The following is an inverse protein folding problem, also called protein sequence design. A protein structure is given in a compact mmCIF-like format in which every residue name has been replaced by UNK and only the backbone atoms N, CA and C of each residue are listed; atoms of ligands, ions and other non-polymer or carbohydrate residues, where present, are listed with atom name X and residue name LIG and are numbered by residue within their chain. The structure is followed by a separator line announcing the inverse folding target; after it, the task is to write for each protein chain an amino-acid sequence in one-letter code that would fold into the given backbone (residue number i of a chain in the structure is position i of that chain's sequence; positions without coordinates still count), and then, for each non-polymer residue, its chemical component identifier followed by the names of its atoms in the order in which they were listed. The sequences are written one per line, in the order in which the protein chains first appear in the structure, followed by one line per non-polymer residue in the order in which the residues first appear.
data_IF_347881530210
#
_entry.id   IF_347881530210
#
_cell.length_a   1.000
_cell.length_b   1.000
_cell.length_c   1.000
_cell.angle_alpha   90.00
_cell.angle_beta   90.00
_cell.angle_gamma   90.00
#
_symmetry.space_group_name_H-M   'P 1'
#
loop_
_entity.id
_entity.type
_entity.pdbx_description
1 polymer ?
#
# COMPACT_ATOMS: atom_id res chain seq x y z
N UNK A 1 3.33 10.23 18.97
CA UNK A 1 3.69 10.24 17.32
C UNK A 1 2.43 10.38 16.34
N UNK A 2 3.26 10.77 15.33
CA UNK A 2 2.27 11.53 14.33
C UNK A 2 2.25 10.14 13.46
N UNK A 3 1.52 9.71 12.66
CA UNK A 3 2.11 9.55 11.32
C UNK A 3 2.41 10.51 10.08
N UNK A 4 2.81 9.79 8.96
CA UNK A 4 3.48 10.51 8.24
C UNK A 4 2.35 11.01 7.05
N UNK A 5 2.78 11.97 6.49
CA UNK A 5 1.84 11.97 5.38
C UNK A 5 2.01 11.02 4.46
N UNK A 6 0.76 10.96 3.57
CA UNK A 6 0.77 9.59 2.65
C UNK A 6 1.10 10.32 1.42
N UNK A 7 2.66 9.55 0.59
CA UNK A 7 2.74 10.55 -0.58
C UNK A 7 3.16 9.41 -1.02
N UNK A 8 2.97 9.56 -2.67
CA UNK A 8 3.15 8.80 -3.96
C UNK A 8 4.52 8.58 -3.29
N UNK A 9 5.34 7.03 -3.61
CA UNK A 9 6.68 6.93 -3.53
C UNK A 9 6.92 6.56 -2.01
N UNK A 10 6.07 6.90 -1.03
CA UNK A 10 6.53 6.65 0.55
C UNK A 10 6.43 4.99 0.88
N UNK A 11 7.89 4.74 1.08
CA UNK A 11 7.58 3.32 1.62
C UNK A 11 7.26 3.15 3.08
N UNK A 12 6.13 2.44 3.22
CA UNK A 12 5.55 2.06 4.82
C UNK A 12 5.49 0.59 5.31
N UNK A 13 5.06 0.30 6.25
CA UNK A 13 5.06 -1.39 7.00
C UNK A 13 3.45 -1.53 6.91
N UNK A 14 3.34 -2.30 6.18
CA UNK A 14 1.91 -2.77 6.18
C UNK A 14 1.29 -4.49 6.00
N UNK A 15 0.35 -4.43 6.95
CA UNK A 15 -0.23 -5.68 6.74
C UNK A 15 -1.12 -6.06 5.84
N UNK A 16 0.26 -6.61 4.40
CA UNK A 16 -0.51 -6.97 3.41
C UNK A 16 -1.63 -8.18 3.27
N UNK A 17 -2.64 -8.27 3.12
CA UNK A 17 -3.87 -9.17 3.13
C UNK A 17 -3.73 -9.44 1.69
N UNK A 18 -3.20 -10.53 0.58
CA UNK A 18 -3.43 -11.15 -1.03
C UNK A 18 -4.75 -11.14 -0.61
N UNK A 19 -5.64 -11.01 -2.34
CA UNK A 19 -6.82 -11.82 -2.09
C UNK A 19 -6.91 -12.65 -2.31
N UNK A 20 -5.86 -13.95 -2.79
CA UNK A 20 -5.71 -15.32 -2.43
C UNK A 20 -6.08 -16.09 -1.24
N UNK A 21 -5.47 -15.12 -0.03
CA UNK A 21 -5.87 -15.07 1.43
C UNK A 21 -7.33 -14.67 1.84
N UNK A 22 -7.38 -13.84 1.08
CA UNK A 22 -8.97 -13.01 1.48
C UNK A 22 -9.89 -14.44 0.74
N UNK A 23 -9.88 -14.97 -0.01
CA UNK A 23 -10.48 -15.78 -0.73
C UNK A 23 -10.54 -17.09 -0.17
N UNK A 24 -9.47 -17.20 0.70
CA UNK A 24 -9.35 -18.64 1.51
C UNK A 24 -9.91 -18.61 2.85
N UNK A 25 -10.99 -17.56 3.48
CA UNK A 25 -11.40 -17.00 4.36
C UNK A 25 -10.79 -16.41 5.77
N UNK A 26 -9.09 -15.88 4.86
CA UNK A 26 -8.26 -15.37 5.91
C UNK A 26 -8.84 -13.37 6.11
N UNK A 27 -9.01 -12.97 7.43
CA UNK A 27 -9.56 -11.57 7.51
C UNK A 27 -8.30 -11.08 7.59
N UNK A 28 -6.98 -11.48 8.23
CA UNK A 28 -5.51 -11.18 8.73
C UNK A 28 -4.52 -11.41 7.81
N UNK A 29 -3.61 -10.43 7.54
CA UNK A 29 -2.48 -10.90 6.46
C UNK A 29 -1.30 -11.45 6.98
N UNK A 30 -0.79 -12.70 6.56
CA UNK A 30 0.33 -13.43 7.20
C UNK A 30 1.66 -12.53 7.37
N UNK A 31 1.49 -11.74 6.87
CA UNK A 31 2.95 -10.96 7.28
C UNK A 31 2.93 -9.78 7.04
N UNK A 32 3.62 -8.77 7.71
CA UNK A 32 4.18 -7.56 7.63
C UNK A 32 4.97 -7.38 6.37
N UNK A 33 4.36 -6.42 5.22
CA UNK A 33 5.73 -5.75 4.55
C UNK A 33 5.87 -4.82 4.02
N UNK A 34 6.98 -4.64 3.51
CA UNK A 34 7.42 -2.80 2.95
C UNK A 34 6.39 -2.86 1.86
N UNK A 35 5.49 -1.92 1.48
CA UNK A 35 4.46 -1.47 0.60
C UNK A 35 5.09 0.08 0.08
N UNK A 36 4.46 0.35 -1.42
CA UNK A 36 4.90 1.53 -1.64
C UNK A 36 3.34 2.04 -1.77
N UNK A 37 3.71 3.50 -1.66
CA UNK A 37 2.47 4.18 -1.96
C UNK A 37 1.92 4.60 -3.19
N UNK A 38 1.27 4.23 -4.03
CA UNK A 38 1.09 3.71 -5.33
C UNK A 38 0.33 5.67 -5.67
N UNK A 39 -0.99 5.39 -4.75
CA UNK A 39 -2.37 6.78 -4.70
C UNK A 39 -2.03 7.13 -3.34
N UNK A 40 -2.37 8.21 -3.24
CA UNK A 40 -3.03 8.66 -2.57
C UNK A 40 -3.89 10.42 -2.47
N UNK A 41 -5.04 10.11 -2.30
CA UNK A 41 -6.02 11.15 -3.11
C UNK A 41 -7.02 11.36 -2.14
N UNK A 42 -7.25 12.44 -1.63
CA UNK A 42 -8.93 12.93 -1.30
C UNK A 42 -9.90 12.24 -2.14
N UNK A 43 -10.69 11.69 -1.09
CA UNK A 43 -12.41 10.77 -1.64
C UNK A 43 -13.01 11.95 -1.55
N UNK A 44 -14.38 11.57 -1.89
CA UNK A 44 -15.25 12.89 -1.77
C UNK A 44 -16.12 13.26 -0.26
N UNK A 45 -15.71 12.42 0.73
CA UNK A 45 -16.10 13.03 2.07
C UNK A 45 -14.38 13.88 2.76
N UNK A 46 -13.53 13.98 2.03
CA UNK A 46 -12.49 14.57 2.22
C UNK A 46 -11.47 13.88 3.20
N UNK A 47 -11.64 12.24 3.17
CA UNK A 47 -10.36 11.89 3.76
C UNK A 47 -9.45 11.00 2.72
N UNK A 48 -7.95 11.24 3.01
CA UNK A 48 -7.43 10.52 2.33
C UNK A 48 -7.78 8.84 1.58
N UNK A 49 -7.92 8.44 0.73
CA UNK A 49 -7.64 6.85 -0.29
C UNK A 49 -6.43 6.86 -0.34
N UNK A 50 -5.91 5.76 -0.29
CA UNK A 50 -4.45 5.15 -0.44
C UNK A 50 -4.88 4.02 -1.01
N UNK A 51 -3.55 4.02 -2.37
CA UNK A 51 -3.34 2.61 -2.83
C UNK A 51 -1.99 1.68 -2.74
N UNK A 52 -1.88 0.98 -2.40
CA UNK A 52 -0.33 0.36 -1.98
C UNK A 52 -0.27 -0.94 -2.62
N UNK A 53 1.13 -1.14 -2.93
CA UNK A 53 1.66 -2.02 -3.79
C UNK A 53 2.83 -2.23 -2.78
N UNK A 54 2.95 -3.86 -2.58
CA UNK A 54 3.61 -4.61 -1.69
C UNK A 54 5.37 -4.51 -2.63
N UNK A 55 6.28 -4.75 -2.25
CA UNK A 55 7.87 -5.14 -2.66
C UNK A 55 7.44 -6.64 -2.71
N UNK A 56 7.52 -7.00 -3.57
CA UNK A 56 7.37 -8.70 -3.85
C UNK A 56 7.28 -8.72 -5.56
N UNK A 57 7.91 -10.27 -5.64
CA UNK A 57 7.75 -10.68 -7.00
C UNK A 57 6.59 -10.91 -8.02
N UNK A 58 5.02 -11.03 -6.91
CA UNK A 58 3.92 -11.48 -7.04
C UNK A 58 3.57 -9.88 -7.47
N UNK A 59 2.47 -9.53 -8.14
CA UNK A 59 1.94 -8.13 -8.22
C UNK A 59 0.38 -8.72 -7.48
N UNK A 60 0.44 -7.90 -6.25
CA UNK A 60 -1.32 -7.58 -5.94
C UNK A 60 -1.39 -5.91 -5.52
N UNK A 61 -2.47 -5.18 -5.32
CA UNK A 61 -2.30 -3.77 -4.78
C UNK A 61 -3.55 -4.50 -3.50
N UNK A 62 -3.71 -3.44 -2.62
CA UNK A 62 -4.77 -2.62 -1.52
C UNK A 62 -4.74 -1.12 -1.57
N UNK A 63 -6.25 -1.06 -1.34
CA UNK A 63 -6.91 0.35 -1.06
C UNK A 63 -7.18 0.61 0.05
N UNK A 64 -6.92 1.58 1.25
CA UNK A 64 -7.51 1.73 2.25
C UNK A 64 -7.14 3.19 2.88
N UNK A 65 -8.59 3.71 3.49
CA UNK A 65 -8.12 5.20 4.11
C UNK A 65 -7.03 5.21 4.88
N UNK A 66 -6.43 6.58 4.83
CA UNK A 66 -5.25 7.29 5.59
C UNK A 66 -5.64 7.55 6.89
N UNK A 67 -5.39 7.58 8.27
CA UNK A 67 -4.35 6.31 8.50
C UNK A 67 -5.38 5.09 8.63
N UNK A 68 -4.50 4.12 8.48
CA UNK A 68 -5.36 2.30 8.62
C UNK A 68 -4.92 1.92 9.22
N UNK A 69 -5.71 0.81 9.69
CA UNK A 69 -5.49 -0.25 10.77
C UNK A 69 -4.57 -1.26 10.35
N UNK A 70 -4.11 -1.54 9.28
CA UNK A 70 -3.12 -2.12 8.67
C UNK A 70 -1.82 -1.77 8.85
N UNK A 71 -1.24 -0.27 9.10
CA UNK A 71 -0.02 0.58 9.19
C UNK A 71 0.43 -0.16 10.50
N UNK A 72 1.71 -0.38 10.63
CA UNK A 72 2.38 -1.14 11.78
C UNK A 72 3.92 -0.34 11.54
N UNK A 73 4.04 0.23 12.92
CA UNK A 73 5.36 0.57 13.12
C UNK A 73 6.77 -0.01 12.88
N UNK A 74 7.75 0.80 12.35
CA UNK A 74 8.90 -0.16 12.52
C UNK A 74 9.61 -0.85 13.60
N UNK A 75 10.27 -2.13 12.90
CA UNK A 75 11.11 -2.79 14.28
C UNK A 75 12.13 -1.81 14.83
N UNK A 76 13.06 -1.23 14.10
CA UNK A 76 13.99 -0.66 14.76
C UNK A 76 13.76 0.93 15.24
N UNK A 77 12.59 1.60 14.77
CA UNK A 77 12.48 2.80 14.96
C UNK A 77 10.77 2.83 15.45
N UNK A 78 10.08 2.64 16.94
CA UNK A 78 8.70 1.77 16.88
C UNK A 78 7.93 3.79 16.69
N UNK A 79 8.80 4.74 16.76
CA UNK A 79 8.03 5.72 16.45
C UNK A 79 8.20 6.56 14.74
N UNK A 80 7.81 5.21 14.18
CA UNK A 80 8.12 5.90 12.75
C UNK A 80 7.41 4.46 11.84
N UNK A 81 6.84 4.86 10.80
CA UNK A 81 5.77 3.63 10.43
C UNK A 81 6.49 3.44 9.11
N UNK A 82 7.46 4.71 8.34
CA UNK A 82 8.11 4.62 6.98
C UNK A 82 9.49 4.52 6.89
N UNK A 83 9.39 3.81 6.27
CA UNK A 83 11.17 3.20 5.42
C UNK A 83 11.63 4.76 4.86
N UNK A 84 11.47 5.65 3.94
CA UNK A 84 11.51 6.03 3.48
C UNK A 84 11.41 6.56 1.78
N UNK A 85 11.76 7.33 1.12
CA UNK A 85 10.97 7.55 -0.30
C UNK A 85 11.80 6.31 -1.08
N UNK A 86 11.29 6.18 -2.45
CA UNK A 86 11.39 5.54 -3.61
C UNK A 86 12.28 6.33 -4.16
N UNK A 87 13.20 5.97 -5.21
CA UNK A 87 13.80 7.02 -6.00
C UNK A 87 12.51 7.13 -6.86
N UNK A 88 12.44 8.31 -6.98
CA UNK A 88 11.58 8.95 -8.43
C UNK A 88 11.32 8.25 -9.58
N UNK A 89 12.55 7.72 -10.23
CA UNK A 89 12.49 7.30 -11.65
C UNK A 89 12.14 5.93 -11.18
N UNK A 90 12.41 5.22 -10.06
CA UNK A 90 11.44 4.05 -9.80
C UNK A 90 10.05 3.53 -9.63
N UNK A 91 9.95 4.58 -9.37
CA UNK A 91 8.52 5.10 -8.85
C UNK A 91 7.71 5.30 -9.92
N UNK A 92 8.20 5.86 -10.56
CA UNK A 92 7.45 6.66 -12.11
C UNK A 92 7.66 5.36 -12.99
N UNK A 93 8.35 4.35 -12.99
CA UNK A 93 8.38 2.75 -13.61
C UNK A 93 7.61 2.38 -13.11
N UNK A 94 7.33 1.69 -11.94
CA UNK A 94 6.73 1.12 -10.97
C UNK A 94 5.05 1.67 -10.91
N UNK A 95 4.87 3.13 -11.25
CA UNK A 95 3.72 3.70 -11.33
C UNK A 95 2.73 3.64 -12.57
N UNK A 96 3.68 3.44 -13.85
CA UNK A 96 3.32 3.31 -15.42
C UNK A 96 2.92 2.14 -15.46
N UNK A 97 3.66 0.86 -15.02
CA UNK A 97 3.31 -0.56 -15.04
C UNK A 97 2.12 -1.36 -14.60
N UNK A 98 2.01 -0.21 -13.16
CA UNK A 98 0.91 -0.60 -12.45
C UNK A 98 -0.74 -0.25 -13.25
N UNK A 99 -0.44 1.10 -14.18
CA UNK A 99 -1.22 1.94 -14.76
C UNK A 99 -1.88 0.78 -16.14
N UNK A 100 -0.61 0.55 -16.51
CA UNK A 100 -1.06 -0.57 -17.52
C UNK A 100 -1.56 -2.41 -17.66
N UNK A 101 -1.08 -2.77 -15.84
CA UNK A 101 -2.05 -3.89 -15.71
C UNK A 101 -3.25 -3.46 -14.90
N UNK A 102 -3.78 -2.40 -14.97
CA UNK A 102 -5.39 -2.34 -14.29
C UNK A 102 -6.14 -2.19 -15.77
N UNK A 103 -5.44 -1.49 -17.00
CA UNK A 103 -6.42 -1.28 -17.99
C UNK A 103 -6.18 -3.07 -18.53
N UNK A 104 -5.29 -3.56 -18.54
CA UNK A 104 -5.80 -4.94 -19.14
C UNK A 104 -6.21 -6.04 -17.82
N UNK A 105 -6.93 -5.37 -16.92
CA UNK A 105 -7.74 -6.03 -15.90
C UNK A 105 -7.14 -7.19 -15.39
N UNK A 106 -5.25 -7.40 -15.16
CA UNK A 106 -4.89 -8.06 -14.53
C UNK A 106 -4.38 -7.53 -13.21
N UNK A 107 -4.88 -6.75 -12.69
CA UNK A 107 -4.67 -6.31 -11.43
C UNK A 107 -5.76 -6.64 -10.63
N UNK A 108 -5.87 -7.01 -9.57
CA UNK A 108 -6.90 -6.89 -8.50
C UNK A 108 -6.28 -5.96 -7.49
N UNK A 109 -7.53 -5.03 -7.16
CA UNK A 109 -7.23 -4.16 -6.36
C UNK A 109 -8.19 -4.55 -4.75
N UNK A 110 -7.94 -4.67 -3.63
CA UNK A 110 -8.37 -5.27 -2.25
C UNK A 110 -8.53 -4.23 -1.80
N UNK A 111 -10.02 -3.99 -1.39
CA UNK A 111 -10.20 -2.96 -0.24
C UNK A 111 -10.46 -3.39 1.11
N UNK A 112 -9.85 -2.44 1.77
CA UNK A 112 -9.50 -3.31 3.50
C UNK A 112 -10.42 -2.11 4.17
N UNK A 113 -11.11 -1.54 4.10
CA UNK A 113 -12.17 -0.44 4.95
C UNK A 113 -13.32 -0.18 4.70
#
# INVERSE_FOLDING_TARGET
MSFPEPKPGLVIRYAFLWSSEADRGSAEAAKDRPCAIVVAAYNKAGAIQTIVAPVTHSPPLNRFLWPGYDLRPRPDDPGRWDYGMLPKDFFDLMRKRIIALDRDRKNRIMKRD
#
